data_IF_329370140668
#
_entry.id   IF_329370140668
#
_cell.length_a   1.000
_cell.length_b   1.000
_cell.length_c   1.000
_cell.angle_alpha   90.00
_cell.angle_beta   90.00
_cell.angle_gamma   90.00
#
_symmetry.space_group_name_H-M   'P 1'
#
loop_
_entity.id
_entity.type
_entity.pdbx_description
1 polymer ?
#
# COMPACT_ATOMS: atom_id res chain seq x y z
N UNK A 1 -21.50 -0.39 7.99
CA UNK A 1 -20.33 0.91 7.75
C UNK A 1 -19.22 0.64 6.45
N UNK A 2 -18.16 -0.53 6.98
CA UNK A 2 -17.25 -0.95 6.58
C UNK A 2 -17.65 -1.61 5.34
N UNK A 3 -18.60 -3.06 4.98
CA UNK A 3 -18.44 -3.50 3.90
C UNK A 3 -18.99 -2.30 2.81
N UNK A 4 -19.81 -1.67 3.01
CA UNK A 4 -20.49 -0.21 2.34
C UNK A 4 -18.78 0.59 1.75
N UNK A 5 -18.26 0.62 2.51
CA UNK A 5 -16.57 1.57 1.99
C UNK A 5 -16.07 0.84 1.56
N UNK A 6 -15.79 -0.72 1.61
CA UNK A 6 -15.19 -1.49 1.02
C UNK A 6 -15.52 -1.57 -0.80
N UNK A 7 -16.66 -1.97 -0.73
CA UNK A 7 -17.82 -1.97 -1.93
C UNK A 7 -17.73 -0.64 -2.54
N UNK A 8 -17.56 0.18 -2.10
CA UNK A 8 -17.37 1.85 -2.97
C UNK A 8 -16.25 1.44 -3.32
N UNK A 9 -15.03 0.89 -3.12
CA UNK A 9 -14.06 1.24 -3.72
C UNK A 9 -13.38 0.02 -4.90
N UNK A 10 -14.33 -1.07 -4.72
CA UNK A 10 -14.05 -2.20 -5.69
C UNK A 10 -15.23 -2.34 -7.06
N UNK A 11 -16.26 -1.74 -6.77
CA UNK A 11 -17.47 -1.40 -7.66
C UNK A 11 -17.37 -0.31 -8.48
N UNK A 12 -16.34 0.00 -8.63
CA UNK A 12 -16.40 1.27 -9.68
C UNK A 12 -17.03 2.36 -9.23
N UNK A 13 -17.61 2.59 -8.05
CA UNK A 13 -18.44 3.95 -7.50
C UNK A 13 -17.71 5.23 -7.75
N UNK A 14 -16.46 5.29 -7.23
CA UNK A 14 -15.13 6.21 -7.69
C UNK A 14 -14.28 5.75 -8.60
N UNK A 15 -14.47 7.16 -9.68
CA UNK A 15 -12.96 7.26 -10.58
C UNK A 15 -11.62 6.97 -9.79
N UNK A 16 -10.52 6.90 -10.51
CA UNK A 16 -9.46 6.84 -9.88
C UNK A 16 -9.33 8.13 -9.56
N UNK A 17 -9.75 9.28 -9.49
CA UNK A 17 -9.41 10.51 -9.18
C UNK A 17 -10.08 10.75 -7.80
N UNK A 18 -11.54 10.20 -8.09
CA UNK A 18 -11.86 10.53 -6.90
C UNK A 18 -11.22 9.59 -5.40
N UNK A 19 -11.12 8.24 -5.97
CA UNK A 19 -10.38 7.20 -4.97
C UNK A 19 -8.97 7.80 -4.48
N UNK A 20 -8.47 8.80 -5.44
CA UNK A 20 -6.58 9.52 -5.11
C UNK A 20 -7.50 10.35 -3.26
N UNK A 21 -8.66 10.34 -3.94
CA UNK A 21 -8.93 12.10 -2.84
C UNK A 21 -9.49 11.05 -1.48
N UNK A 22 -9.46 9.97 -1.63
CA UNK A 22 -10.25 9.16 -0.44
C UNK A 22 -8.88 9.49 1.02
N UNK A 23 -8.90 10.20 1.74
CA UNK A 23 -7.54 10.68 2.82
C UNK A 23 -8.27 10.16 3.96
N UNK A 24 -8.81 9.28 4.08
CA UNK A 24 -9.01 8.32 5.49
C UNK A 24 -8.09 7.37 5.19
N UNK A 25 -7.10 6.91 6.50
CA UNK A 25 -6.63 5.86 6.89
C UNK A 25 -7.74 4.93 7.16
N UNK A 26 -7.16 2.93 6.69
CA UNK A 26 -8.23 2.14 7.24
C UNK A 26 -8.36 2.36 8.50
N UNK A 27 -9.05 1.56 9.33
CA UNK A 27 -9.20 1.57 10.78
C UNK A 27 -7.93 0.92 11.35
N UNK A 28 -7.22 -0.48 10.86
CA UNK A 28 -6.18 -0.69 10.94
C UNK A 28 -5.17 0.15 10.87
N UNK A 29 -4.85 0.93 9.78
CA UNK A 29 -3.83 2.01 9.90
C UNK A 29 -3.83 2.85 10.68
N UNK A 30 -5.23 3.45 10.55
CA UNK A 30 -5.50 4.51 12.29
C UNK A 30 -4.68 4.29 13.47
N UNK A 31 -4.99 2.64 13.90
CA UNK A 31 -4.62 2.24 15.10
C UNK A 31 -3.31 2.23 14.88
N UNK A 32 -2.33 1.63 14.20
CA UNK A 32 -1.30 1.58 13.61
C UNK A 32 -0.50 3.54 13.97
N UNK A 33 -1.25 4.12 13.30
CA UNK A 33 -0.66 5.50 13.57
C UNK A 33 -0.74 5.78 15.23
N UNK A 34 -1.85 5.69 15.13
CA UNK A 34 -2.03 5.70 17.10
C UNK A 34 -0.83 4.92 17.99
N UNK A 35 -0.35 3.61 17.66
CA UNK A 35 0.73 2.98 18.07
C UNK A 35 2.15 3.57 18.12
N UNK A 36 2.15 3.78 16.74
CA UNK A 36 3.67 4.72 16.72
C UNK A 36 4.03 6.11 16.54
N UNK A 37 2.58 7.00 17.28
CA UNK A 37 2.48 8.26 17.93
C UNK A 37 2.78 7.86 19.04
N UNK A 38 2.12 7.09 19.61
CA UNK A 38 2.49 6.01 21.39
C UNK A 38 4.04 5.81 21.71
N UNK A 39 3.94 5.57 20.95
CA UNK A 39 5.75 4.71 20.99
C UNK A 39 6.98 6.45 21.18
N UNK A 40 6.74 6.93 20.93
CA UNK A 40 7.19 8.23 20.40
C UNK A 40 7.13 8.89 22.07
N UNK A 41 8.49 9.62 22.64
CA UNK A 41 8.27 10.23 23.83
C UNK A 41 7.23 11.74 23.72
N UNK A 42 7.04 11.96 24.92
CA UNK A 42 5.99 12.78 24.79
C UNK A 42 5.84 14.73 23.98
N UNK A 43 7.57 14.57 24.05
CA UNK A 43 7.96 16.09 23.85
C UNK A 43 8.58 15.93 22.00
N UNK A 44 8.79 14.51 21.49
CA UNK A 44 8.71 14.62 20.65
C UNK A 44 8.36 15.12 19.01
N UNK A 45 9.07 16.14 18.09
CA UNK A 45 8.14 17.12 17.69
C UNK A 45 7.80 15.96 15.97
N UNK A 46 8.07 14.77 16.38
CA UNK A 46 7.36 14.30 15.42
C UNK A 46 6.24 13.45 15.70
N UNK A 47 5.52 13.44 17.02
CA UNK A 47 4.09 13.49 17.25
C UNK A 47 3.70 14.43 16.75
N UNK A 48 4.34 15.63 16.83
CA UNK A 48 3.09 16.81 16.33
C UNK A 48 3.18 17.10 14.85
N UNK A 49 3.98 16.84 13.74
CA UNK A 49 4.03 16.31 12.49
C UNK A 49 2.96 15.44 12.07
N UNK A 50 3.11 14.22 13.01
CA UNK A 50 1.92 13.12 13.13
C UNK A 50 0.77 13.60 13.04
N UNK A 51 0.20 14.84 13.70
CA UNK A 51 -0.89 15.39 13.75
C UNK A 51 -1.69 15.81 12.78
N UNK A 52 -0.83 16.70 11.91
CA UNK A 52 -1.30 17.04 10.56
C UNK A 52 -1.17 16.44 9.03
N UNK A 53 -0.62 15.61 9.55
CA UNK A 53 -0.44 13.79 8.51
C UNK A 53 -1.43 13.64 7.62
N UNK A 54 -1.77 13.66 6.26
CA UNK A 54 -2.78 13.67 5.94
C UNK A 54 -3.65 14.77 5.41
N UNK A 55 -3.35 15.62 6.49
CA UNK A 55 -4.04 16.93 5.89
C UNK A 55 -3.82 17.71 4.49
N UNK A 56 -5.00 18.42 4.05
CA UNK A 56 -4.62 19.01 2.58
C UNK A 56 -3.96 20.66 2.77
N UNK A 57 -3.38 21.01 2.50
CA UNK A 57 -3.07 22.55 2.27
C UNK A 57 -4.53 23.02 1.30
N UNK A 58 -4.24 24.57 1.05
CA UNK A 58 -5.36 24.97 -0.22
C UNK A 58 -5.22 24.99 -1.20
N UNK A 59 -3.89 24.12 -1.80
CA UNK A 59 -3.38 24.26 -3.05
C UNK A 59 -3.68 22.71 -3.10
N UNK A 60 -4.05 21.52 -2.53
CA UNK A 60 -4.86 20.40 -2.83
C UNK A 60 -3.02 19.08 -2.13
N UNK A 61 -2.18 19.90 -1.79
CA UNK A 61 -0.96 19.06 -1.54
C UNK A 61 -1.39 18.16 -0.14
N UNK A 62 -0.75 17.04 -0.30
CA UNK A 62 -0.68 16.32 1.30
C UNK A 62 0.10 16.83 2.27
N UNK A 63 0.30 16.72 3.43
CA UNK A 63 1.07 16.55 3.99
C UNK A 63 1.58 15.62 4.26
N UNK A 64 2.57 15.36 4.90
CA UNK A 64 3.47 14.04 5.07
C UNK A 64 4.69 13.97 6.23
N UNK A 65 3.89 13.49 7.42
CA UNK A 65 5.18 13.71 8.75
C UNK A 65 6.54 13.01 8.64
N UNK A 66 6.36 12.55 7.69
CA UNK A 66 7.82 11.25 6.91
C UNK A 66 8.57 10.82 8.12
N UNK A 67 7.43 10.20 9.21
CA UNK A 67 7.49 9.94 10.86
C UNK A 67 7.84 7.94 10.07
N UNK A 68 9.47 7.29 10.39
CA UNK A 68 9.11 5.80 10.14
C UNK A 68 7.69 5.21 10.87
N UNK A 69 7.51 4.12 10.15
CA UNK A 69 6.09 3.37 9.99
C UNK A 69 5.09 3.97 10.42
N UNK A 70 4.69 5.29 10.08
CA UNK A 70 3.52 5.84 9.81
C UNK A 70 2.71 5.42 8.62
N UNK A 71 1.57 5.14 8.52
CA UNK A 71 0.95 3.94 7.43
C UNK A 71 0.93 4.98 6.16
N UNK A 72 0.84 6.22 6.09
CA UNK A 72 0.38 7.00 5.37
C UNK A 72 1.76 7.18 4.60
N UNK A 73 3.03 7.81 4.93
CA UNK A 73 4.14 7.89 4.51
C UNK A 73 4.85 6.47 4.32
N UNK A 74 4.50 5.40 4.44
CA UNK A 74 5.31 4.53 4.10
C UNK A 74 4.51 3.88 3.00
N UNK A 75 3.26 4.12 2.57
CA UNK A 75 2.52 3.39 1.47
C UNK A 75 2.87 4.16 0.55
N UNK A 76 3.21 5.66 0.61
CA UNK A 76 3.47 6.48 -0.15
C UNK A 76 5.28 6.46 -0.73
N UNK A 77 5.90 5.90 0.19
CA UNK A 77 7.75 5.53 -0.09
C UNK A 77 7.27 4.21 -0.89
N UNK A 78 6.10 3.74 -0.16
CA UNK A 78 6.77 2.07 -0.77
C UNK A 78 5.55 2.19 -2.18
N UNK A 79 4.84 3.09 -2.72
CA UNK A 79 4.74 3.48 -3.80
C UNK A 79 5.25 4.36 -5.10
N UNK A 80 6.40 4.75 -4.60
CA UNK A 80 7.51 5.38 -5.26
C UNK A 80 8.65 4.67 -5.54
N UNK A 81 8.67 3.59 -4.74
CA UNK A 81 10.01 2.45 -5.06
C UNK A 81 9.37 1.70 -5.44
N UNK A 82 8.31 1.19 -5.45
CA UNK A 82 7.36 -0.42 -6.13
C UNK A 82 7.64 0.56 -8.30
N UNK A 83 7.63 2.07 -8.02
CA UNK A 83 6.98 2.72 -9.76
C UNK A 83 8.65 2.93 -9.78
N UNK A 84 9.52 2.84 -9.08
CA UNK A 84 10.98 2.95 -9.70
C UNK A 84 11.76 1.90 -9.78
N UNK A 85 11.06 0.57 -9.32
CA UNK A 85 11.91 -0.94 -9.55
C UNK A 85 10.84 -1.70 -10.87
N UNK A 86 9.80 -1.04 -10.88
CA UNK A 86 8.72 -1.00 -12.08
C UNK A 86 9.65 -0.98 -13.44
N UNK A 87 10.05 1.06 -13.55
CA UNK A 87 10.59 1.26 -14.41
C UNK A 87 12.15 0.60 -14.60
N UNK A 88 12.50 0.08 -13.71
CA UNK A 88 13.58 -0.34 -13.91
C UNK A 88 13.77 -1.97 -14.34
N UNK A 89 13.05 -2.80 -14.07
CA UNK A 89 13.00 -4.01 -14.19
C UNK A 89 12.44 -3.99 -15.85
N UNK A 90 11.60 -3.21 -15.96
CA UNK A 90 10.41 -3.32 -17.91
C UNK A 90 10.67 -2.31 -18.26
N UNK A 91 12.44 -1.56 -18.63
CA UNK A 91 12.59 0.09 -18.81
C UNK A 91 11.96 -0.65 -20.93
N UNK A 92 12.06 -1.54 -21.20
CA UNK A 92 11.74 -1.67 -22.77
C UNK A 92 10.78 -2.05 -22.53
N UNK A 93 9.70 -2.85 -22.14
CA UNK A 93 8.38 -3.29 -22.14
C UNK A 93 7.49 -2.02 -22.59
N UNK A 94 6.61 -1.79 -23.97
CA UNK A 94 5.11 -0.96 -23.68
C UNK A 94 4.30 -1.47 -22.98
N UNK A 95 3.80 -0.48 -22.64
CA UNK A 95 2.34 -0.49 -21.27
C UNK A 95 1.70 -1.91 -21.52
N UNK A 96 1.21 -2.42 -22.87
CA UNK A 96 0.50 -3.29 -23.91
C UNK A 96 0.66 -4.06 -23.28
N UNK A 97 2.06 -4.39 -23.07
CA UNK A 97 3.04 -6.09 -23.12
C UNK A 97 3.03 -6.08 -21.34
N UNK A 98 2.57 -5.13 -20.71
CA UNK A 98 3.10 -5.84 -18.51
C UNK A 98 1.47 -5.89 -18.16
N UNK A 99 1.52 -6.92 -17.47
CA UNK A 99 0.28 -7.01 -16.82
C UNK A 99 0.82 -7.36 -15.11
N UNK A 100 -0.10 -6.56 -13.95
CA UNK A 100 0.30 -6.95 -13.16
C UNK A 100 -0.32 -7.70 -12.08
N UNK A 101 -0.22 -8.74 -11.44
CA UNK A 101 -0.38 -9.65 -10.38
C UNK A 101 -0.24 -8.99 -9.13
N UNK A 102 -1.17 -8.88 -8.48
CA UNK A 102 -1.21 -8.79 -7.14
C UNK A 102 -1.77 -10.32 -6.11
N UNK A 103 -0.52 -11.10 -5.50
CA UNK A 103 -0.66 -12.02 -4.53
C UNK A 103 -0.74 -11.66 -3.44
N UNK A 104 -1.89 -12.06 -2.46
CA UNK A 104 -1.98 -11.71 -1.12
C UNK A 104 -1.76 -12.97 -0.31
N UNK A 105 -0.25 -13.17 -0.01
CA UNK A 105 0.11 -14.10 0.75
C UNK A 105 -0.25 -14.09 2.44
N UNK A 106 -1.10 -15.36 2.64
CA UNK A 106 -1.35 -15.48 4.31
C UNK A 106 -0.44 -14.91 5.19
N UNK A 107 -0.98 -14.60 6.13
CA UNK A 107 -0.18 -13.73 7.23
C UNK A 107 0.72 -14.67 7.96
N UNK A 108 2.27 -14.42 8.12
CA UNK A 108 3.16 -15.58 8.53
C UNK A 108 3.39 -14.56 10.18
N UNK A 109 3.53 -15.28 10.88
CA UNK A 109 3.98 -15.02 12.14
C UNK A 109 5.67 -14.93 12.57
N UNK A 110 5.98 -15.25 12.05
CA UNK A 110 7.42 -15.62 11.67
C UNK A 110 8.16 -15.61 10.15
N UNK A 111 9.35 -14.90 9.74
CA UNK A 111 9.64 -15.48 8.56
C UNK A 111 10.37 -16.27 8.14
N UNK A 112 10.65 -17.54 8.80
CA UNK A 112 11.56 -18.50 8.55
C UNK A 112 10.30 -19.24 7.79
N UNK A 113 9.38 -19.45 7.56
CA UNK A 113 8.97 -20.04 6.64
C UNK A 113 8.54 -19.32 4.70
N UNK A 114 9.00 -17.85 5.04
CA UNK A 114 8.47 -16.70 4.21
C UNK A 114 8.77 -17.59 2.33
N UNK A 115 10.62 -18.09 2.34
CA UNK A 115 10.64 -18.31 1.13
C UNK A 115 9.98 -19.52 0.92
N UNK A 116 9.67 -20.35 1.15
CA UNK A 116 9.10 -21.68 0.99
C UNK A 116 7.62 -21.50 0.53
N UNK A 117 7.23 -20.41 1.21
CA UNK A 117 5.24 -20.02 0.69
C UNK A 117 5.22 -19.25 -0.47
N UNK A 118 6.49 -18.35 -0.40
CA UNK A 118 6.34 -17.75 -1.81
C UNK A 118 7.02 -18.66 -3.45
N UNK A 119 7.77 -19.35 -2.79
CA UNK A 119 7.70 -20.70 -4.24
C UNK A 119 7.15 -21.31 -4.56
N UNK A 120 6.20 -21.81 -3.68
CA UNK A 120 5.05 -22.52 -3.74
C UNK A 120 3.87 -21.61 -4.35
N UNK A 121 3.65 -20.40 -4.02
CA UNK A 121 2.63 -19.80 -4.53
C UNK A 121 2.89 -19.26 -6.05
N UNK A 122 4.35 -18.98 -6.08
CA UNK A 122 4.86 -19.00 -7.32
C UNK A 122 5.21 -20.22 -8.88
N UNK A 123 5.17 -21.09 -7.76
CA UNK A 123 5.07 -22.42 -8.71
C UNK A 123 3.41 -22.17 -9.13
N UNK A 124 2.64 -22.32 -8.06
CA UNK A 124 1.29 -22.44 -8.35
C UNK A 124 0.87 -21.41 -9.92
N UNK A 125 0.93 -20.09 -9.53
CA UNK A 125 0.64 -19.49 -10.72
C UNK A 125 0.98 -19.79 -11.93
N UNK A 126 2.77 -20.31 -12.13
CA UNK A 126 3.29 -20.52 -13.71
C UNK A 126 2.29 -21.97 -14.07
N UNK A 127 1.76 -22.82 -13.03
CA UNK A 127 1.11 -23.81 -13.46
C UNK A 127 -0.58 -23.57 -14.00
N UNK A 128 -0.73 -22.41 -13.36
CA UNK A 128 -2.20 -21.83 -13.80
C UNK A 128 -1.95 -21.10 -15.25
N UNK A 129 -1.03 -20.52 -15.29
CA UNK A 129 -0.85 -19.50 -16.19
C UNK A 129 -1.11 -20.73 -17.74
N UNK A 130 0.72 -21.74 -17.79
CA UNK A 130 0.83 -23.10 -18.42
C UNK A 130 -0.91 -23.37 -18.50
N UNK A 131 -1.97 -24.04 -17.97
CA UNK A 131 -2.58 -24.10 -17.90
C UNK A 131 -3.86 -23.97 -18.96
N UNK A 132 -3.74 -22.25 -18.54
CA UNK A 132 -4.90 -21.46 -19.93
C UNK A 132 -4.53 -21.13 -20.91
N UNK A 133 -2.96 -21.10 -21.56
CA UNK A 133 -1.65 -21.31 -21.93
C UNK A 133 -2.58 -22.91 -23.39
N UNK A 134 -3.04 -23.85 -23.03
CA UNK A 134 -3.80 -24.42 -23.80
C UNK A 134 -4.92 -24.33 -23.82
#
# INVERSE_FOLDING_TARGET
MEQLQADMMTKGVFTRHERRQIKTLTKANEAQRQYVKAALPANHLARRWMETCGGVDDYGNIDYCGVPLCPRCHMRERAVQTGKAIKKIFCDAANEELAFATILLPPQLDFTGMTDLVENEKRRLRTFVDRQRK
#
